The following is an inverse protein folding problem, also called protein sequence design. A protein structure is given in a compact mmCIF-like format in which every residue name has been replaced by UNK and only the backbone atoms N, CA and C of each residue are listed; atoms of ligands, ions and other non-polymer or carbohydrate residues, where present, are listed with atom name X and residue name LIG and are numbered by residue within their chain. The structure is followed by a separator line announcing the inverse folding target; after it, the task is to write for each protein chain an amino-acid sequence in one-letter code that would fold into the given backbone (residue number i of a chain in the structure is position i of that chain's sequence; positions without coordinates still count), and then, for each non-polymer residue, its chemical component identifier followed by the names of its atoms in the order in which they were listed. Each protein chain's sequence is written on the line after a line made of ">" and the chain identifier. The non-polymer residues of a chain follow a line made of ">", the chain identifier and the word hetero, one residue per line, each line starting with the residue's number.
data_IF_695687617587
#
_entry.id   IF_695687617587
#
_cell.length_a   1.000
_cell.length_b   1.000
_cell.length_c   1.000
_cell.angle_alpha   90.00
_cell.angle_beta   90.00
_cell.angle_gamma   90.00
#
_symmetry.space_group_name_H-M   'P 1'
#
loop_
_entity.id
_entity.type
_entity.pdbx_description
1 polymer ?
#
# COMPACT_ATOMS: atom_id res chain seq x y z
N UNK A 1 14.94 -7.81 -1.79
CA UNK A 1 15.94 -6.76 -2.17
C UNK A 1 15.12 -5.02 -1.48
N UNK A 2 16.66 -3.90 -1.39
CA UNK A 2 16.05 -2.91 -0.30
C UNK A 2 16.46 -1.99 -1.52
N UNK A 3 15.42 -0.86 -1.89
CA UNK A 3 15.63 -0.10 -3.11
C UNK A 3 15.81 1.50 -2.54
N UNK A 4 16.49 1.99 -2.88
CA UNK A 4 16.23 3.69 -2.42
C UNK A 4 15.19 4.77 -3.30
N UNK A 5 14.17 5.00 -2.72
CA UNK A 5 13.34 5.60 -2.71
C UNK A 5 13.51 7.49 -2.99
N UNK A 6 14.68 7.80 -2.50
CA UNK A 6 15.14 8.82 -2.36
C UNK A 6 16.24 9.11 -1.38
N UNK A 7 16.90 9.93 -0.87
CA UNK A 7 18.52 9.56 -0.45
C UNK A 7 18.36 9.44 1.07
N UNK A 8 16.96 9.46 1.51
CA UNK A 8 16.84 9.01 3.19
C UNK A 8 15.97 7.93 2.87
N UNK A 9 14.81 7.99 2.07
CA UNK A 9 13.70 6.94 2.24
C UNK A 9 14.43 5.64 1.22
N UNK A 10 13.97 4.52 2.22
CA UNK A 10 14.30 3.49 1.48
C UNK A 10 13.06 2.35 1.44
N UNK A 11 12.79 1.30 0.79
CA UNK A 11 11.81 0.10 0.60
C UNK A 11 12.78 -0.62 0.90
N UNK A 12 12.10 -1.93 1.35
CA UNK A 12 12.17 -4.08 1.15
C UNK A 12 11.12 -4.22 1.66
N UNK A 13 11.27 -5.77 1.29
CA UNK A 13 10.21 -6.64 1.85
C UNK A 13 10.20 -6.58 3.20
N UNK A 14 9.11 -6.47 4.18
CA UNK A 14 8.77 -6.70 5.29
C UNK A 14 9.47 -8.40 6.01
N UNK A 15 9.94 -8.28 7.15
CA UNK A 15 10.77 -9.47 8.10
C UNK A 15 10.20 -9.79 9.15
N UNK A 16 9.53 -11.48 9.61
CA UNK A 16 9.06 -11.35 10.31
C UNK A 16 9.62 -10.42 11.76
N UNK A 17 11.14 -10.27 11.97
CA UNK A 17 11.54 -9.06 12.57
C UNK A 17 11.09 -7.99 13.26
N UNK A 18 10.12 -7.65 11.93
CA UNK A 18 9.82 -6.41 11.39
C UNK A 18 8.61 -5.94 12.10
N UNK A 19 7.57 -7.15 12.61
CA UNK A 19 6.38 -7.19 13.01
C UNK A 19 6.21 -6.04 14.77
N UNK A 20 7.27 -6.41 15.35
CA UNK A 20 6.99 -5.43 16.60
C UNK A 20 7.26 -3.72 16.72
N UNK A 21 8.09 -3.68 15.47
CA UNK A 21 8.15 -1.97 14.79
C UNK A 21 7.24 -1.89 14.42
N UNK A 22 6.64 -2.19 13.38
CA UNK A 22 5.59 -1.92 12.75
C UNK A 22 3.84 -1.70 13.51
N UNK A 23 3.80 -2.87 14.54
CA UNK A 23 2.72 -2.75 15.28
C UNK A 23 3.06 -1.35 16.47
N UNK A 24 4.18 -0.91 16.54
CA UNK A 24 5.16 0.02 18.04
C UNK A 24 4.24 1.18 16.90
N UNK A 25 4.67 1.42 15.47
CA UNK A 25 4.58 2.63 14.71
C UNK A 25 2.77 2.82 14.65
N UNK A 26 2.54 1.69 14.06
CA UNK A 26 0.56 1.66 14.22
C UNK A 26 0.28 1.96 15.85
N UNK A 27 0.62 1.23 16.94
CA UNK A 27 0.28 1.83 17.76
C UNK A 27 -0.09 3.58 18.04
N UNK A 28 1.50 3.76 18.31
CA UNK A 28 1.84 5.35 18.57
C UNK A 28 0.86 6.08 17.77
N UNK A 29 0.19 5.75 16.60
CA UNK A 29 -0.37 6.64 15.75
C UNK A 29 -1.78 6.40 15.11
N UNK A 30 -2.40 5.62 16.18
CA UNK A 30 -3.75 4.56 16.01
C UNK A 30 -4.64 5.26 15.66
N UNK A 31 -5.20 6.60 16.38
CA UNK A 31 -6.10 7.62 16.51
C UNK A 31 -6.45 8.58 14.97
N UNK A 32 -4.75 8.22 14.75
CA UNK A 32 -5.16 9.13 13.35
C UNK A 32 -5.32 7.68 12.27
N UNK A 33 -4.52 6.74 12.05
CA UNK A 33 -4.63 5.60 11.20
C UNK A 33 -5.74 5.28 10.90
N UNK A 34 -6.33 4.79 12.23
CA UNK A 34 -7.66 4.13 11.88
C UNK A 34 -8.99 5.22 11.27
N UNK A 35 -8.64 6.06 11.23
CA UNK A 35 -9.77 7.47 10.31
C UNK A 35 -10.12 6.57 8.59
N UNK A 36 -9.03 5.95 8.39
CA UNK A 36 -8.92 5.49 7.09
C UNK A 36 -8.44 3.26 7.28
N UNK A 37 -8.08 3.17 7.84
CA UNK A 37 -8.11 1.55 8.15
C UNK A 37 -8.25 1.08 9.28
N UNK A 38 -9.84 0.57 8.50
CA UNK A 38 -10.45 -0.13 10.49
C UNK A 38 -9.76 -1.38 10.92
N UNK A 39 -8.59 -2.27 10.46
CA UNK A 39 -8.06 -2.94 10.82
C UNK A 39 -7.48 -2.44 11.87
N UNK A 40 -6.58 -1.68 12.18
CA UNK A 40 -5.67 -1.04 13.14
C UNK A 40 -6.07 -0.93 14.39
N UNK A 41 -7.46 -0.44 14.23
CA UNK A 41 -8.34 -0.10 15.82
C UNK A 41 -8.12 -0.65 16.96
N UNK A 42 -8.02 -2.21 16.73
CA UNK A 42 -7.87 -3.02 17.67
C UNK A 42 -6.42 -4.47 17.43
N UNK A 43 -5.71 -3.85 16.55
CA UNK A 43 -4.71 -4.37 16.33
C UNK A 43 -3.73 -4.57 17.69
N UNK A 44 -3.46 -6.21 18.00
CA UNK A 44 -2.52 -6.52 18.85
C UNK A 44 -1.08 -6.68 17.84
N UNK A 45 0.14 -6.79 18.92
CA UNK A 45 1.28 -7.42 18.25
C UNK A 45 1.19 -8.81 17.95
N UNK A 46 0.56 -9.41 18.69
CA UNK A 46 0.61 -10.95 18.05
C UNK A 46 -0.27 -10.73 16.54
N UNK A 47 -1.35 -10.13 16.58
CA UNK A 47 -2.31 -10.61 15.31
C UNK A 47 -1.03 -9.44 14.60
N UNK A 48 -0.47 -8.58 14.09
CA UNK A 48 0.72 -8.03 13.60
C UNK A 48 1.65 -9.14 12.58
N UNK A 49 1.94 -9.74 13.95
CA UNK A 49 3.21 -11.05 13.74
C UNK A 49 2.28 -11.80 13.06
N UNK A 50 1.26 -12.36 13.30
CA UNK A 50 0.72 -13.42 12.76
C UNK A 50 0.09 -13.10 11.36
N UNK A 51 -0.18 -11.67 10.93
CA UNK A 51 -0.41 -11.59 9.71
C UNK A 51 1.22 -11.36 8.61
N UNK A 52 2.00 -10.98 9.25
CA UNK A 52 3.21 -10.96 8.90
C UNK A 52 3.99 -12.86 8.49
N UNK A 53 3.61 -13.41 9.53
CA UNK A 53 4.21 -14.62 9.48
C UNK A 53 3.37 -15.42 7.99
N UNK A 54 1.68 -15.16 7.99
CA UNK A 54 0.87 -15.72 6.80
C UNK A 54 1.77 -15.21 5.16
N UNK A 55 1.71 -14.41 5.61
CA UNK A 55 2.17 -13.42 4.14
C UNK A 55 3.81 -14.18 4.04
N UNK A 56 4.46 -14.34 4.67
CA UNK A 56 5.74 -15.07 4.41
C UNK A 56 5.46 -16.32 4.28
N UNK A 57 4.87 -17.33 4.71
CA UNK A 57 4.49 -18.77 4.59
C UNK A 57 4.08 -18.85 2.81
N UNK A 58 3.49 -17.64 2.22
CA UNK A 58 2.90 -18.17 0.75
C UNK A 58 4.09 -18.37 0.12
N UNK A 59 4.61 -19.19 -0.48
CA UNK A 59 5.30 -19.22 -1.55
C UNK A 59 5.79 -18.04 -2.50
N UNK A 60 6.87 -17.71 -2.54
CA UNK A 60 7.41 -16.50 -3.57
C UNK A 60 6.57 -15.87 -4.50
N UNK A 61 6.58 -17.11 -5.28
CA UNK A 61 5.69 -17.33 -6.80
C UNK A 61 4.45 -16.73 -6.83
N UNK A 62 3.79 -17.10 -5.44
CA UNK A 62 2.50 -16.25 -5.76
C UNK A 62 1.93 -15.49 -4.60
N UNK A 63 3.32 -14.95 -4.31
CA UNK A 63 2.92 -13.91 -2.39
C UNK A 63 2.62 -12.45 -3.13
N UNK A 64 1.46 -12.17 -2.44
CA UNK A 64 1.82 -10.59 -2.39
C UNK A 64 2.51 -9.46 -1.68
N UNK A 65 3.38 -9.15 -2.53
CA UNK A 65 4.77 -9.01 -1.45
C UNK A 65 4.01 -7.55 -0.88
N UNK A 66 4.05 -7.31 0.22
CA UNK A 66 4.55 -6.28 1.24
C UNK A 66 5.83 -5.62 1.29
N UNK A 67 6.02 -4.13 1.32
CA UNK A 67 7.26 -3.14 1.96
C UNK A 67 6.88 -2.49 2.47
N UNK A 68 8.23 -2.34 3.87
CA UNK A 68 8.27 -1.36 4.65
C UNK A 68 8.67 -0.15 4.16
N UNK A 69 8.65 0.58 3.90
CA UNK A 69 9.06 1.93 4.21
C UNK A 69 9.73 2.79 4.88
N UNK A 70 11.11 2.77 4.75
CA UNK A 70 11.78 3.41 5.88
C UNK A 70 12.85 4.86 5.94
N UNK A 71 13.01 5.88 6.68
CA UNK A 71 13.94 6.90 6.63
C UNK A 71 14.54 6.51 8.18
N UNK A 72 15.92 6.34 7.55
CA UNK A 72 17.19 5.48 9.02
C UNK A 72 16.57 4.89 9.92
N UNK A 73 16.28 3.60 9.09
CA UNK A 73 15.90 2.34 9.71
C UNK A 73 14.46 2.67 10.68
N UNK A 74 13.71 4.15 10.79
CA UNK A 74 13.07 4.35 11.19
C UNK A 74 11.12 3.45 10.14
N UNK A 75 10.53 3.73 10.63
CA UNK A 75 9.14 3.25 10.03
C UNK A 75 8.18 4.23 9.87
N UNK A 76 8.21 4.45 8.67
CA UNK A 76 7.08 5.44 7.96
C UNK A 76 6.07 5.06 7.50
N UNK A 77 5.87 3.83 6.71
CA UNK A 77 4.79 3.24 6.19
C UNK A 77 4.55 1.91 6.03
N UNK A 78 4.07 1.54 5.25
CA UNK A 78 3.51 0.16 4.68
C UNK A 78 3.19 0.55 3.06
N UNK A 79 3.64 0.01 1.83
CA UNK A 79 2.83 -0.89 0.75
C UNK A 79 2.99 -1.79 0.31
N UNK A 80 2.03 -2.40 -0.52
CA UNK A 80 1.95 -3.72 -1.03
C UNK A 80 1.05 -4.31 -1.62
N UNK A 81 1.01 -5.21 -2.63
CA UNK A 81 0.01 -5.49 -3.41
C UNK A 81 -0.56 -6.76 -2.56
N UNK A 82 -2.07 -6.33 -2.85
CA UNK A 82 -3.27 -7.34 -2.38
C UNK A 82 -3.60 -8.05 -3.93
N UNK A 83 -4.72 -9.16 -3.51
CA UNK A 83 -5.72 -9.53 -4.16
C UNK A 83 -5.37 -9.49 -6.17
N UNK A 84 -3.80 -10.17 -6.00
CA UNK A 84 -3.09 -10.59 -7.30
C UNK A 84 -3.99 -11.42 -7.85
N UNK A 85 -4.00 -11.54 -9.04
CA UNK A 85 -5.22 -12.62 -9.76
C UNK A 85 -3.72 -12.94 -11.30
N UNK A 86 -3.78 -13.62 -10.86
CA UNK A 86 -2.13 -13.86 -12.08
C UNK A 86 -3.29 -14.38 -13.22
N UNK A 87 -3.93 -15.36 -13.47
CA UNK A 87 -4.67 -15.51 -14.49
C UNK A 87 -5.28 -14.15 -15.63
N UNK A 88 -5.85 -13.21 -14.71
CA UNK A 88 -6.31 -12.10 -15.29
C UNK A 88 -5.16 -11.18 -14.92
N UNK A 89 -4.02 -11.07 -14.94
CA UNK A 89 -2.30 -10.18 -14.82
C UNK A 89 -2.88 -8.84 -14.23
N UNK A 90 -4.10 -9.13 -12.85
CA UNK A 90 -3.90 -7.79 -12.45
C UNK A 90 -3.60 -7.71 -10.76
N UNK A 91 -3.60 -6.71 -10.02
CA UNK A 91 -2.91 -6.58 -8.75
C UNK A 91 -3.62 -5.48 -8.26
N UNK A 92 -4.06 -4.77 -6.88
CA UNK A 92 -3.84 -4.15 -6.14
C UNK A 92 -3.17 -3.51 -5.49
N UNK A 93 -2.99 -2.35 -5.50
CA UNK A 93 -1.60 -1.76 -4.46
C UNK A 93 -2.53 -0.82 -2.79
N UNK A 94 -1.98 -1.50 -2.16
CA UNK A 94 -2.45 -0.66 -0.98
C UNK A 94 -1.34 0.15 -0.15
N UNK A 95 -1.54 1.40 1.17
CA UNK A 95 -0.46 1.52 1.66
C UNK A 95 -1.12 2.37 2.74
N UNK A 96 -0.26 2.77 3.69
CA UNK A 96 0.11 3.66 4.53
C UNK A 96 0.78 4.64 4.67
N UNK A 97 0.87 6.04 5.61
CA UNK A 97 2.06 6.78 5.56
C UNK A 97 2.05 7.47 6.82
N UNK A 98 2.70 7.15 8.12
CA UNK A 98 2.59 7.78 9.24
C UNK A 98 2.80 9.86 9.10
N UNK A 99 1.93 10.43 9.81
CA UNK A 99 1.51 12.00 9.72
C UNK A 99 2.91 12.81 9.29
N UNK A 100 3.95 12.43 10.05
CA UNK A 100 5.35 13.09 9.85
C UNK A 100 5.77 12.79 8.34
N UNK A 101 5.99 11.98 7.70
CA UNK A 101 6.18 11.28 6.65
C UNK A 101 5.65 12.27 5.32
N UNK A 102 3.97 12.38 5.31
CA UNK A 102 3.19 13.13 4.63
C UNK A 102 3.84 14.30 3.56
N UNK A 103 3.29 14.63 2.73
CA UNK A 103 3.41 15.93 1.62
C UNK A 103 4.91 15.89 1.20
N UNK A 104 5.75 15.06 1.59
CA UNK A 104 6.93 14.64 1.34
C UNK A 104 7.12 13.71 -0.47
N UNK A 105 5.86 13.61 -1.22
CA UNK A 105 6.17 12.76 -2.39
C UNK A 105 6.61 11.35 -2.00
N UNK A 106 6.29 10.75 -1.10
CA UNK A 106 7.41 9.31 0.06
C UNK A 106 6.27 8.90 -1.50
N UNK A 107 4.89 8.57 -0.49
CA UNK A 107 4.00 7.62 -1.14
C UNK A 107 4.01 7.84 -2.70
N UNK A 108 3.72 8.68 -3.23
CA UNK A 108 3.55 8.57 -5.01
C UNK A 108 4.82 8.16 -5.34
N UNK A 109 6.43 8.18 -5.13
CA UNK A 109 7.56 7.72 -5.64
C UNK A 109 7.15 6.41 -5.35
N UNK A 110 6.95 5.90 -4.17
CA UNK A 110 6.51 4.35 -3.72
C UNK A 110 6.01 3.38 -4.76
N UNK A 111 4.56 4.10 -4.89
CA UNK A 111 3.20 3.80 -5.95
C UNK A 111 3.95 3.68 -7.16
N UNK A 112 4.25 4.39 -7.49
CA UNK A 112 5.49 4.33 -9.08
C UNK A 112 6.32 3.15 -9.14
N UNK A 113 7.39 3.34 -7.98
CA UNK A 113 8.35 1.95 -8.22
C UNK A 113 7.42 0.43 -8.18
N UNK A 114 6.19 0.16 -7.13
CA UNK A 114 5.81 -0.87 -7.17
C UNK A 114 4.85 -1.33 -8.50
N UNK A 115 4.60 0.21 -9.35
CA UNK A 115 3.85 -0.01 -10.54
C UNK A 115 4.80 -1.14 -11.45
N UNK A 116 5.97 -0.41 -11.57
CA UNK A 116 7.22 -0.76 -12.40
C UNK A 116 7.74 -2.28 -11.82
N UNK A 117 7.38 -2.56 -10.45
CA UNK A 117 7.68 -4.58 -10.04
C UNK A 117 6.27 -5.14 -10.70
N UNK A 118 4.69 -4.14 -10.50
CA UNK A 118 3.93 -5.41 -11.05
C UNK A 118 4.22 -6.01 -12.03
N UNK A 119 4.34 -4.63 -13.30
CA UNK A 119 4.76 -4.96 -15.13
C UNK A 119 6.11 -5.68 -15.17
N UNK A 120 7.50 -5.50 -14.26
CA UNK A 120 8.45 -5.93 -15.16
C UNK A 120 8.59 -7.03 -14.52
N UNK A 121 8.45 -7.15 -13.43
CA UNK A 121 8.90 -8.32 -12.50
C UNK A 121 7.97 -9.71 -12.44
N UNK A 122 6.93 -9.16 -12.41
CA UNK A 122 5.48 -9.78 -12.09
C UNK A 122 4.41 -9.94 -13.29
N UNK A 123 4.51 -9.26 -14.29
CA UNK A 123 4.07 -9.37 -15.57
C UNK A 123 2.23 -9.08 -15.57
N UNK A 124 2.10 -8.28 -14.55
CA UNK A 124 0.69 -7.86 -14.71
C UNK A 124 0.56 -6.46 -15.29
N UNK A 125 -0.74 -6.88 -15.87
CA UNK A 125 -1.24 -5.85 -16.72
C UNK A 125 -2.17 -4.62 -16.20
N UNK A 126 -2.38 -4.66 -15.70
CA UNK A 126 -3.39 -3.84 -14.68
C UNK A 126 -3.64 -3.74 -12.95
N UNK A 127 -2.88 -2.51 -12.56
CA UNK A 127 -2.64 -2.00 -11.45
C UNK A 127 -4.30 -1.61 -11.04
N UNK A 128 -4.66 -2.11 -9.97
CA UNK A 128 -5.38 -1.33 -9.08
C UNK A 128 -4.92 -0.24 -8.13
N UNK A 129 -5.76 0.88 -7.13
CA UNK A 129 -5.50 1.49 -6.16
C UNK A 129 -7.64 1.73 -5.62
N UNK A 130 -7.62 1.84 -4.21
CA UNK A 130 -8.88 2.02 -3.53
C UNK A 130 -8.63 2.94 -3.24
N UNK A 131 -10.04 3.87 -2.80
CA UNK A 131 -9.55 4.93 -1.66
C UNK A 131 -10.93 5.40 -1.15
N UNK A 132 -10.82 5.37 -0.04
CA UNK A 132 -11.93 6.04 0.55
C UNK A 132 -12.33 7.60 0.29
N UNK A 133 -13.61 7.27 -0.29
CA UNK A 133 -14.07 8.68 -1.28
C UNK A 133 -13.66 10.05 -0.47
N UNK A 134 -13.81 10.12 0.58
CA UNK A 134 -13.47 11.52 1.96
C UNK A 134 -12.02 11.51 2.04
N UNK A 135 -10.92 10.53 1.61
CA UNK A 135 -9.45 10.77 2.13
C UNK A 135 -8.69 11.36 1.15
N UNK A 136 -8.74 12.56 1.17
CA UNK A 136 -7.97 13.63 -0.10
C UNK A 136 -6.86 13.21 -0.48
N UNK A 137 -5.92 12.83 0.69
CA UNK A 137 -4.02 12.69 0.48
C UNK A 137 -4.48 11.16 -0.40
N UNK A 138 -5.33 10.28 -0.26
CA UNK A 138 -4.73 9.14 -0.95
C UNK A 138 -5.48 9.21 -2.16
N UNK A 139 -6.65 9.60 -2.41
CA UNK A 139 -7.54 9.94 -3.84
C UNK A 139 -6.00 10.77 -4.74
N UNK A 140 -5.08 11.78 -3.87
CA UNK A 140 -4.16 12.52 -4.55
C UNK A 140 -3.18 11.62 -5.25
N UNK A 141 -3.14 10.25 -4.61
CA UNK A 141 -1.82 9.80 -5.29
C UNK A 141 -1.75 9.00 -6.74
N UNK A 142 -3.20 8.15 -6.89
CA UNK A 142 -3.48 7.47 -8.10
C UNK A 142 -3.91 8.99 -9.27
N UNK A 143 -4.13 9.80 -9.16
CA UNK A 143 -4.12 11.03 -9.40
C UNK A 143 -3.18 11.29 -10.01
N UNK A 144 -2.52 12.09 -9.48
CA UNK A 144 -1.13 12.79 -9.68
C UNK A 144 -0.37 11.40 -10.61
N UNK A 145 -0.19 10.13 -10.68
CA UNK A 145 0.36 8.99 -11.14
C UNK A 145 0.14 8.37 -12.45
N UNK A 146 -1.54 9.61 -12.45
CA UNK A 146 -2.45 9.20 -14.05
C UNK A 146 -2.81 8.14 -14.20
N UNK A 147 -3.47 7.47 -12.86
CA UNK A 147 -4.45 6.52 -13.25
C UNK A 147 -5.85 6.81 -13.39
N UNK A 148 -6.43 6.52 -14.42
CA UNK A 148 -7.55 6.20 -14.95
C UNK A 148 -8.96 6.16 -13.19
N UNK A 149 -9.56 6.91 -13.16
CA UNK A 149 -11.07 7.51 -12.20
C UNK A 149 -11.36 5.97 -13.03
N UNK A 150 -12.28 4.68 -12.60
CA UNK A 150 -13.27 4.00 -12.92
C UNK A 150 -14.60 4.36 -12.51
N UNK A 151 -14.66 4.61 -11.51
CA UNK A 151 -15.77 4.80 -10.66
C UNK A 151 -15.95 4.48 -9.01
N UNK A 152 -17.06 4.64 -8.79
CA UNK A 152 -17.07 4.80 -7.40
C UNK A 152 -17.92 3.16 -6.77
N UNK A 153 -16.81 2.37 -6.07
CA UNK A 153 -18.16 1.45 -5.18
C UNK A 153 -18.28 1.74 -4.23
N UNK A 154 -19.92 1.88 -4.27
CA UNK A 154 -20.62 2.15 -2.51
C UNK A 154 -20.91 1.42 -1.72
N UNK A 155 -20.66 1.98 -0.04
CA UNK A 155 -20.31 1.33 0.29
C UNK A 155 -19.64 -0.18 0.38
N UNK A 156 -18.45 0.72 0.37
CA UNK A 156 -17.35 -0.22 -0.13
C UNK A 156 -16.05 -1.23 0.74
N UNK A 157 -16.19 -0.13 1.96
CA UNK A 157 -15.48 -0.58 3.20
C UNK A 157 -16.43 0.11 4.75
N UNK A 158 -16.48 -1.18 5.73
CA UNK A 158 -16.75 -1.05 6.62
C UNK A 158 -16.09 -0.04 7.89
N UNK A 159 -15.76 1.06 8.16
CA UNK A 159 -15.23 1.62 8.88
C UNK A 159 -15.02 1.39 10.38
N UNK A 160 -14.37 1.57 11.18
CA UNK A 160 -13.70 1.56 13.00
C UNK A 160 -15.48 2.03 13.37
N UNK A 161 -15.94 3.14 12.97
CA UNK A 161 -17.17 4.14 13.10
C UNK A 161 -18.74 3.21 13.13
N UNK A 162 -18.54 1.72 12.63
CA UNK A 162 -19.93 1.23 12.29
C UNK A 162 -20.44 2.09 10.69
N UNK A 163 -20.29 2.92 10.15
CA UNK A 163 -20.50 3.47 8.07
C UNK A 163 -20.01 2.78 7.41
N UNK A 164 -20.39 2.73 6.80
CA UNK A 164 -19.86 2.01 5.36
C UNK A 164 -19.59 3.67 4.39
N UNK A 165 -18.08 3.71 4.16
CA UNK A 165 -17.78 4.60 2.93
C UNK A 165 -18.05 4.42 1.50
N UNK A 166 -18.00 5.40 0.49
CA UNK A 166 -17.53 4.77 -0.82
C UNK A 166 -16.01 4.80 -1.18
N UNK A 167 -15.69 3.99 -2.29
CA UNK A 167 -14.37 3.36 -2.36
C UNK A 167 -13.84 4.05 -4.06
N UNK A 168 -13.47 5.18 -4.25
CA UNK A 168 -13.27 5.60 -5.18
C UNK A 168 -11.69 4.22 -6.28
N UNK A 169 -12.30 3.73 -7.46
CA UNK A 169 -11.67 2.81 -7.68
C UNK A 169 -11.02 3.55 -9.24
N UNK A 170 -9.28 3.44 -8.71
CA UNK A 170 -8.77 4.05 -10.08
C UNK A 170 -7.89 2.60 -10.51
N UNK A 171 -7.17 3.16 -11.77
CA UNK A 171 -6.61 1.63 -12.37
C UNK A 171 -5.44 2.39 -13.53
N UNK A 172 -4.19 1.55 -13.59
CA UNK A 172 -3.52 1.70 -14.64
C UNK A 172 -3.11 0.77 -15.11
N UNK A 173 -2.97 1.25 -16.90
CA UNK A 173 -2.66 -0.11 -17.18
C UNK A 173 -1.27 -0.47 -17.80
N UNK A 174 -0.57 -1.75 -18.00
CA UNK A 174 0.94 -1.82 -18.23
C UNK A 174 1.47 -0.96 -19.57
N UNK A 175 0.55 -0.45 -20.27
CA UNK A 175 0.80 0.34 -21.85
C UNK A 175 0.84 1.71 -21.16
N UNK A 176 0.21 2.25 -20.55
CA UNK A 176 0.40 3.54 -19.54
C UNK A 176 1.85 3.57 -18.79
N UNK A 177 2.29 2.67 -18.25
CA UNK A 177 3.17 3.09 -16.85
C UNK A 177 4.11 2.94 -18.04
N UNK A 178 4.29 2.14 -19.31
CA UNK A 178 5.65 2.33 -20.51
C UNK A 178 6.04 3.51 -20.61
N UNK A 179 5.14 3.75 -20.65
CA UNK A 179 5.16 5.45 -21.20
C UNK A 179 5.57 6.54 -20.02
N UNK A 180 6.23 6.03 -18.83
CA UNK A 180 6.53 7.18 -17.49
C UNK A 180 7.79 7.05 -18.27
N UNK A 181 8.34 8.56 -18.21
CA UNK A 181 9.69 8.65 -18.03
C UNK A 181 10.81 8.53 -16.76
N UNK A 182 11.47 8.22 -16.53
CA UNK A 182 12.53 8.48 -15.47
C UNK A 182 12.71 9.98 -15.02
#
# INVERSE_FOLDING_TARGET
>A
MKTNITDNITIREVRISDSQKIYNAIHLHREYLQEWLPFVTFLTAEEEKAFLSSVLRVPRARRDFIYIIEEKQEVCGLIGFHYSDAANLRTEIGYWLLPKYQHRGIMTKCVRHLCRIAVEERGMNRIQIRCAEGNAPSNAIPQRLGFHLEGTERDGELMYTKKFVNLNVYSILKKEIKQWKD
#
